data_IF_423203888249
#
_entry.id   IF_423203888249
#
_cell.length_a   1.000
_cell.length_b   1.000
_cell.length_c   1.000
_cell.angle_alpha   90.00
_cell.angle_beta   90.00
_cell.angle_gamma   90.00
#
_symmetry.space_group_name_H-M   'P 1'
#
loop_
_entity.id
_entity.type
_entity.pdbx_description
1 polymer ?
#
# COMPACT_ATOMS: atom_id res chain seq x y z
N UNK A 1 -4.43 -34.17 -31.30
CA UNK A 1 -2.51 -34.15 -30.58
C UNK A 1 -2.70 -32.79 -29.48
N UNK A 2 -3.00 -32.90 -28.04
CA UNK A 2 -3.41 -31.64 -27.34
C UNK A 2 -1.59 -31.11 -27.20
N UNK A 3 -0.96 -30.59 -27.12
CA UNK A 3 0.68 -30.04 -26.75
C UNK A 3 0.31 -30.10 -25.27
N UNK A 4 1.24 -30.47 -24.30
CA UNK A 4 1.37 -30.80 -23.22
C UNK A 4 2.16 -29.36 -22.44
N UNK A 5 1.54 -28.54 -21.40
CA UNK A 5 2.23 -28.20 -19.58
C UNK A 5 3.55 -27.73 -20.51
N UNK A 6 3.73 -26.21 -20.55
CA UNK A 6 5.00 -25.74 -20.09
C UNK A 6 5.13 -25.47 -18.48
N UNK A 7 6.06 -26.36 -17.73
CA UNK A 7 5.96 -25.42 -16.32
C UNK A 7 6.27 -24.33 -16.04
N UNK A 8 5.60 -23.50 -15.04
CA UNK A 8 5.73 -22.44 -14.45
C UNK A 8 7.52 -21.94 -14.28
N UNK A 9 8.02 -21.23 -14.88
CA UNK A 9 9.09 -20.66 -14.55
C UNK A 9 9.59 -20.71 -13.22
N UNK A 10 10.16 -21.47 -12.36
CA UNK A 10 10.60 -21.07 -11.31
C UNK A 10 11.36 -19.48 -10.99
N UNK A 11 10.92 -18.73 -10.44
CA UNK A 11 11.78 -17.46 -10.40
C UNK A 11 12.52 -18.16 -9.50
N UNK A 12 14.22 -17.71 -9.92
CA UNK A 12 15.25 -18.39 -8.98
C UNK A 12 15.26 -17.55 -7.64
N UNK A 13 15.52 -18.55 -6.66
CA UNK A 13 15.91 -17.28 -5.59
C UNK A 13 17.18 -16.87 -5.56
N UNK A 14 17.37 -15.84 -5.96
CA UNK A 14 18.25 -14.89 -5.79
C UNK A 14 18.71 -14.98 -4.33
N UNK A 15 19.69 -15.63 -4.23
CA UNK A 15 20.63 -15.59 -2.84
C UNK A 15 21.58 -15.15 -2.87
N UNK A 16 21.83 -14.07 -3.17
CA UNK A 16 23.27 -12.84 -2.62
C UNK A 16 22.94 -11.92 -3.48
N UNK A 17 22.17 -11.07 -2.30
CA UNK A 17 22.26 -9.75 -1.50
C UNK A 17 23.07 -9.41 -0.30
N UNK A 18 24.29 -8.63 -0.68
CA UNK A 18 25.55 -8.51 0.53
C UNK A 18 24.75 -7.97 1.95
N UNK A 19 25.33 -8.53 2.38
CA UNK A 19 24.69 -8.27 4.33
C UNK A 19 24.51 -6.91 4.65
N UNK A 20 24.49 -5.77 3.47
CA UNK A 20 24.63 -4.26 3.93
C UNK A 20 23.80 -3.58 3.01
N UNK A 21 22.59 -3.77 1.76
CA UNK A 21 22.10 -3.34 1.05
C UNK A 21 20.30 -3.77 1.30
N UNK A 22 19.90 -2.84 1.77
CA UNK A 22 18.12 -2.60 1.76
C UNK A 22 17.47 -2.79 0.50
N UNK A 23 16.85 -4.47 0.47
CA UNK A 23 16.30 -4.59 -1.09
C UNK A 23 15.20 -3.47 -1.17
N UNK A 24 15.47 -3.39 -3.10
CA UNK A 24 14.83 -2.34 -3.29
C UNK A 24 13.52 -3.11 -3.79
N UNK A 25 12.17 -2.66 -3.90
CA UNK A 25 11.00 -3.58 -4.32
C UNK A 25 10.37 -2.49 -5.63
N UNK A 26 10.07 -3.32 -6.52
CA UNK A 26 9.98 -2.90 -7.66
C UNK A 26 7.95 -2.50 -7.49
N UNK A 27 7.47 -1.16 -8.41
CA UNK A 27 6.22 -1.01 -8.86
C UNK A 27 5.55 -2.39 -9.19
N UNK A 28 4.32 -2.87 -8.52
CA UNK A 28 3.40 -3.53 -8.62
C UNK A 28 3.93 -5.54 -8.97
N UNK A 29 5.19 -5.65 -8.18
CA UNK A 29 6.08 -6.51 -8.04
C UNK A 29 5.91 -7.19 -6.62
N UNK A 30 5.49 -8.58 -6.44
CA UNK A 30 5.50 -9.15 -5.01
C UNK A 30 6.63 -9.66 -4.60
N UNK A 31 7.26 -9.35 -3.33
CA UNK A 31 8.69 -10.03 -3.19
C UNK A 31 8.36 -10.89 -2.09
N UNK A 32 8.58 -12.22 -1.75
CA UNK A 32 8.87 -13.05 -0.96
C UNK A 32 9.80 -12.74 0.10
N UNK A 33 9.12 -13.41 1.04
CA UNK A 33 10.03 -12.59 2.81
C UNK A 33 9.69 -13.71 3.81
N UNK A 34 10.88 -13.50 5.00
CA UNK A 34 10.66 -13.91 6.36
C UNK A 34 11.36 -13.35 7.39
N UNK A 35 10.52 -13.20 8.78
CA UNK A 35 11.17 -12.72 9.74
C UNK A 35 11.18 -13.66 10.95
N UNK A 36 12.16 -13.58 11.32
CA UNK A 36 11.96 -14.37 13.35
C UNK A 36 10.84 -13.52 13.90
N UNK A 37 10.84 -14.13 15.33
CA UNK A 37 9.75 -13.41 16.50
C UNK A 37 10.36 -11.99 16.63
N UNK A 38 9.73 -11.31 16.48
CA UNK A 38 10.14 -9.66 16.55
C UNK A 38 11.41 -8.90 15.65
N UNK A 39 11.52 -9.80 15.07
CA UNK A 39 12.53 -9.46 13.78
C UNK A 39 12.13 -8.05 12.79
N UNK A 40 13.20 -7.64 12.60
CA UNK A 40 12.98 -6.34 11.52
C UNK A 40 13.63 -6.93 10.31
N UNK A 41 12.63 -6.83 9.33
CA UNK A 41 13.24 -6.11 7.88
C UNK A 41 12.64 -4.84 6.94
N UNK A 42 13.99 -4.46 6.49
CA UNK A 42 13.53 -3.00 5.70
C UNK A 42 13.90 -3.47 4.19
N UNK A 43 13.04 -2.79 3.52
CA UNK A 43 13.22 -2.37 2.01
C UNK A 43 13.12 -1.11 2.01
N UNK A 44 13.52 -0.63 0.38
CA UNK A 44 13.27 0.83 -0.22
C UNK A 44 12.90 0.62 -1.66
N UNK A 45 11.81 1.92 -1.35
CA UNK A 45 10.83 2.04 -2.70
C UNK A 45 11.71 3.45 -3.23
N UNK A 46 11.81 3.48 -4.43
CA UNK A 46 12.24 4.90 -4.85
C UNK A 46 10.82 5.07 -5.78
N UNK A 47 10.41 6.57 -5.28
CA UNK A 47 9.45 7.11 -6.14
C UNK A 47 9.57 8.08 -6.99
N UNK A 48 9.94 7.82 -8.42
CA UNK A 48 10.36 8.56 -9.46
C UNK A 48 8.82 9.36 -10.02
N UNK A 49 9.75 10.57 -11.34
CA UNK A 49 8.55 11.16 -11.58
C UNK A 49 7.22 11.01 -12.14
N UNK A 50 7.37 9.22 -12.73
CA UNK A 50 6.39 8.85 -13.16
C UNK A 50 5.46 8.39 -12.09
N UNK A 51 5.67 8.29 -10.80
CA UNK A 51 4.64 8.13 -9.47
C UNK A 51 4.29 9.01 -8.66
N UNK A 52 4.88 10.50 -8.63
CA UNK A 52 4.83 11.41 -7.53
C UNK A 52 3.10 12.16 -8.23
N UNK A 53 2.49 11.54 -9.18
CA UNK A 53 1.29 11.93 -8.99
C UNK A 53 0.14 11.11 -8.74
N UNK A 54 0.82 9.72 -8.77
CA UNK A 54 -0.07 8.26 -8.12
C UNK A 54 -0.04 8.34 -6.91
N UNK A 55 -0.89 7.40 -6.82
CA UNK A 55 -1.21 6.51 -5.15
C UNK A 55 -0.80 5.29 -4.94
N UNK A 56 -0.37 5.12 -4.12
CA UNK A 56 0.86 4.15 -3.73
C UNK A 56 0.46 3.93 -2.33
N UNK A 57 0.02 2.03 -3.03
CA UNK A 57 0.17 1.28 -1.69
C UNK A 57 1.12 -0.13 -1.28
N UNK A 58 1.27 0.42 -0.43
CA UNK A 58 2.43 -0.70 0.11
C UNK A 58 1.85 -2.03 0.75
N UNK A 59 1.68 -2.93 0.45
CA UNK A 59 1.06 -4.42 0.77
C UNK A 59 2.33 -5.30 1.69
N UNK A 60 1.41 -5.97 2.77
CA UNK A 60 2.35 -7.33 3.07
C UNK A 60 1.64 -8.36 3.51
N UNK A 61 1.54 -9.25 2.79
CA UNK A 61 0.84 -10.13 3.71
C UNK A 61 1.28 -11.76 3.78
N UNK A 62 0.67 -11.88 5.27
CA UNK A 62 1.07 -13.31 6.12
C UNK A 62 0.62 -14.08 4.82
N UNK A 63 1.44 -15.11 5.13
CA UNK A 63 1.29 -16.45 3.80
C UNK A 63 1.41 -17.07 5.06
N UNK A 64 1.06 -17.43 6.13
CA UNK A 64 0.75 -18.31 7.24
C UNK A 64 -0.33 -19.07 6.98
N UNK A 65 -0.75 -20.33 7.66
CA UNK A 65 -2.18 -20.50 7.24
C UNK A 65 -3.17 -20.24 8.69
N UNK A 66 -2.18 -19.84 9.87
CA UNK A 66 -2.99 -19.37 10.83
C UNK A 66 -3.38 -17.82 10.36
N UNK A 67 -4.46 -17.48 10.58
CA UNK A 67 -5.09 -16.15 10.79
C UNK A 67 -4.43 -15.36 12.20
N UNK A 68 -3.43 -14.74 12.24
CA UNK A 68 -3.02 -13.58 13.24
C UNK A 68 -2.86 -12.62 12.90
N UNK A 69 -4.14 -11.74 12.94
CA UNK A 69 -4.00 -10.09 12.60
C UNK A 69 -3.03 -9.08 13.51
N UNK A 70 -2.31 -9.30 14.32
CA UNK A 70 -1.06 -9.21 15.08
C UNK A 70 0.40 -9.68 14.69
N UNK A 71 0.56 -10.44 13.39
CA UNK A 71 1.59 -11.17 13.04
C UNK A 71 2.46 -10.31 12.52
N UNK A 72 2.06 -9.09 11.80
CA UNK A 72 3.15 -8.00 11.06
C UNK A 72 2.79 -6.79 11.90
N UNK A 73 4.12 -5.82 11.82
CA UNK A 73 3.43 -4.39 11.74
C UNK A 73 4.46 -3.84 10.71
N UNK A 74 3.79 -2.88 9.84
CA UNK A 74 4.44 -2.33 8.82
C UNK A 74 4.50 -0.70 8.82
N UNK A 75 5.59 -0.28 8.98
CA UNK A 75 5.92 1.30 8.83
C UNK A 75 5.92 1.43 7.59
N UNK A 76 6.24 2.72 7.42
CA UNK A 76 6.74 3.71 5.78
C UNK A 76 7.54 4.90 6.63
N UNK A 77 8.76 5.37 6.27
CA UNK A 77 9.61 6.54 6.33
C UNK A 77 9.59 7.11 5.12
N UNK A 78 9.80 8.86 5.13
CA UNK A 78 10.26 9.18 4.46
C UNK A 78 12.19 9.36 4.07
N UNK A 79 13.24 9.26 3.19
CA UNK A 79 14.41 9.59 3.52
C UNK A 79 15.30 8.93 4.04
N UNK A 80 14.89 8.77 5.67
CA UNK A 80 15.82 7.87 6.02
C UNK A 80 15.20 7.08 7.21
N UNK A 81 15.04 6.11 8.06
CA UNK A 81 14.92 5.79 9.46
C UNK A 81 15.01 5.88 10.79
N UNK A 82 14.29 6.33 11.27
CA UNK A 82 14.76 6.89 12.47
C UNK A 82 15.54 5.80 13.32
N UNK A 83 16.12 6.10 13.90
CA UNK A 83 16.47 5.61 15.13
C UNK A 83 15.82 4.56 16.49
N UNK A 84 14.40 5.70 16.65
CA UNK A 84 13.28 4.54 17.30
C UNK A 84 12.38 4.31 16.71
N UNK A 85 12.37 4.52 15.01
CA UNK A 85 11.64 3.31 14.44
C UNK A 85 10.47 4.20 14.60
N UNK A 86 9.73 5.03 15.08
CA UNK A 86 8.32 5.56 14.48
C UNK A 86 7.96 6.02 13.43
N UNK A 87 6.96 5.96 13.37
CA UNK A 87 6.31 6.73 12.08
C UNK A 87 4.91 7.45 12.31
N UNK A 88 4.58 8.14 11.47
CA UNK A 88 3.08 8.25 11.51
C UNK A 88 2.35 7.79 10.69
N UNK A 89 3.10 6.83 9.46
CA UNK A 89 2.32 5.88 8.27
C UNK A 89 2.66 4.26 8.82
N UNK A 90 1.80 3.78 10.05
CA UNK A 90 1.78 2.27 10.29
C UNK A 90 0.83 1.81 10.31
N UNK A 91 0.67 0.15 10.15
CA UNK A 91 -0.46 -0.77 10.16
C UNK A 91 0.39 -1.39 10.94
N UNK A 92 -0.55 -2.24 11.99
CA UNK A 92 -0.42 -3.06 13.06
C UNK A 92 -1.51 -3.72 13.10
N UNK A 93 -2.67 -4.07 12.57
CA UNK A 93 -3.81 -4.64 12.55
C UNK A 93 -4.11 -5.05 11.16
N UNK A 94 -4.23 -6.43 10.73
CA UNK A 94 -4.91 -6.80 9.71
C UNK A 94 -6.33 -7.85 9.72
N UNK A 95 -7.26 -7.71 9.80
CA UNK A 95 -8.13 -8.65 9.59
C UNK A 95 -8.22 -9.32 8.04
N UNK A 96 -7.96 -10.92 8.30
CA UNK A 96 -7.62 -10.98 6.52
C UNK A 96 -6.14 -11.32 6.34
N UNK A 97 -5.07 -10.61 7.37
CA UNK A 97 -3.66 -11.05 6.88
C UNK A 97 -2.87 -10.42 6.18
N UNK A 98 -3.72 -9.44 5.42
CA UNK A 98 -2.93 -7.76 4.55
C UNK A 98 -3.14 -6.74 4.78
N UNK A 99 -1.76 -6.62 5.71
CA UNK A 99 -1.53 -5.15 5.90
C UNK A 99 -1.31 -4.13 4.89
N UNK A 100 -1.84 -3.03 5.12
CA UNK A 100 -1.38 -1.78 4.26
C UNK A 100 -0.67 -0.16 4.47
N UNK A 101 -0.38 0.33 4.03
CA UNK A 101 -0.25 1.69 4.35
C UNK A 101 -0.55 2.11 2.68
N UNK A 102 -1.81 2.90 2.73
CA UNK A 102 -1.88 4.12 1.93
C UNK A 102 -1.52 5.75 1.98
N UNK A 103 -0.29 6.04 0.52
CA UNK A 103 -0.46 6.84 0.40
C UNK A 103 -1.22 7.64 -0.44
N UNK A 104 -1.57 8.32 -0.08
CA UNK A 104 -2.54 9.39 -1.72
C UNK A 104 -1.42 10.15 -2.26
N UNK A 105 -1.72 10.59 -3.79
CA UNK A 105 -0.64 11.15 -4.38
C UNK A 105 -0.76 12.86 -4.09
N UNK A 106 -1.47 13.10 -2.99
CA UNK A 106 -1.15 14.52 -2.75
C UNK A 106 -0.06 13.85 -1.39
N UNK A 107 -0.47 13.61 -0.66
CA UNK A 107 0.76 13.05 0.49
C UNK A 107 2.14 12.66 -0.15
N UNK A 108 2.29 11.85 -1.25
CA UNK A 108 3.17 11.73 -2.48
C UNK A 108 3.82 12.09 -3.16
N UNK A 109 3.68 13.88 -2.99
CA UNK A 109 4.15 14.24 -3.46
C UNK A 109 5.09 14.82 -4.02
N UNK A 110 5.94 14.34 -4.10
CA UNK A 110 7.66 14.33 -3.80
C UNK A 110 8.08 13.21 -4.28
N UNK A 111 9.16 12.83 -5.46
CA UNK A 111 10.46 11.98 -5.44
C UNK A 111 11.00 11.91 -4.33
N UNK A 112 11.49 10.49 -4.59
CA UNK A 112 12.77 10.27 -3.50
C UNK A 112 12.67 8.78 -2.87
N UNK A 113 13.65 8.57 -1.95
CA UNK A 113 13.32 7.58 -1.10
C UNK A 113 12.76 7.17 -0.16
N UNK A 114 11.61 5.97 -0.16
CA UNK A 114 11.00 5.79 0.95
C UNK A 114 11.77 4.50 1.60
N UNK A 115 11.65 4.32 3.19
CA UNK A 115 11.82 2.98 3.41
C UNK A 115 10.69 2.09 3.93
N UNK A 116 10.66 1.02 4.12
CA UNK A 116 9.84 -0.01 4.47
C UNK A 116 9.97 -0.57 5.18
N UNK A 117 9.42 -0.82 6.63
CA UNK A 117 10.03 -1.69 7.96
C UNK A 117 9.05 -2.61 8.03
N UNK A 118 8.71 -3.64 7.88
CA UNK A 118 8.07 -4.72 8.72
C UNK A 118 8.87 -5.77 9.70
N UNK A 119 8.25 -5.25 10.73
CA UNK A 119 8.31 -6.55 11.92
C UNK A 119 7.81 -7.27 12.23
N UNK A 120 8.15 -8.25 12.53
CA UNK A 120 7.05 -9.36 12.58
C UNK A 120 6.86 -9.68 14.60
N UNK A 121 5.44 -10.60 14.55
CA UNK A 121 5.23 -10.40 15.91
C UNK A 121 6.06 -11.49 16.60
N UNK A 122 5.20 -12.63 17.50
CA UNK A 122 5.61 -13.34 18.28
C UNK A 122 6.13 -14.62 18.02
N UNK A 123 5.54 -14.88 16.48
CA UNK A 123 5.98 -16.10 15.98
C UNK A 123 6.80 -15.88 14.75
N UNK A 124 7.37 -16.87 13.85
CA UNK A 124 8.16 -17.26 12.77
C UNK A 124 6.86 -16.67 11.89
N UNK A 125 6.72 -15.14 10.70
CA UNK A 125 6.37 -15.35 9.41
C UNK A 125 6.70 -15.42 8.39
N UNK A 126 6.33 -15.39 7.50
CA UNK A 126 6.50 -15.60 5.79
C UNK A 126 5.63 -14.64 5.39
N UNK A 127 6.17 -14.00 4.39
CA UNK A 127 4.97 -12.82 4.18
C UNK A 127 5.68 -12.93 2.66
N UNK A 128 4.53 -12.48 1.73
CA UNK A 128 5.01 -11.23 0.53
C UNK A 128 4.64 -9.71 0.85
N UNK A 129 5.40 -9.07 0.08
CA UNK A 129 5.74 -7.51 0.47
C UNK A 129 5.69 -7.42 -0.91
N UNK A 130 4.82 -5.83 -1.39
CA UNK A 130 4.48 -5.36 -2.49
C UNK A 130 4.26 -3.59 -2.72
N UNK A 131 4.48 -2.93 -3.67
CA UNK A 131 4.11 -1.64 -3.78
C UNK A 131 3.27 -1.76 -4.69
N UNK A 132 2.07 -1.45 -4.70
CA UNK A 132 0.96 -1.31 -5.48
C UNK A 132 0.88 0.10 -5.89
N UNK A 133 1.06 0.43 -7.37
CA UNK A 133 0.89 1.80 -7.70
C UNK A 133 -0.83 1.81 -8.73
N UNK A 134 -1.66 3.04 -8.10
CA UNK A 134 -2.80 2.83 -8.84
C UNK A 134 -2.94 4.17 -8.79
N UNK A 135 -3.70 4.63 -10.23
CA UNK A 135 -3.61 5.68 -10.98
C UNK A 135 -4.70 6.70 -10.10
N UNK A 136 -3.69 7.93 -9.89
CA UNK A 136 -4.79 9.12 -9.77
C UNK A 136 -5.87 9.72 -10.32
N UNK A 137 -5.73 10.19 -11.75
CA UNK A 137 -6.50 10.61 -12.56
C UNK A 137 -7.35 9.21 -12.87
N UNK A 138 -8.71 9.23 -12.70
CA UNK A 138 -9.96 8.35 -13.52
C UNK A 138 -10.07 8.35 -14.84
N UNK A 139 -9.74 7.80 -15.60
CA UNK A 139 -9.55 7.94 -17.01
C UNK A 139 -11.37 7.16 -17.12
N UNK A 140 -11.85 8.31 -17.88
CA UNK A 140 -13.62 7.95 -17.85
C UNK A 140 -13.69 6.54 -18.88
N UNK A 141 -14.86 5.72 -18.26
CA UNK A 141 -14.90 4.69 -18.75
C UNK A 141 -14.24 3.38 -18.71
N UNK A 142 -12.87 3.90 -17.92
CA UNK A 142 -11.67 2.39 -17.50
C UNK A 142 -12.23 2.01 -15.34
N UNK A 143 -12.17 0.50 -15.72
CA UNK A 143 -12.22 0.11 -14.05
C UNK A 143 -10.62 0.60 -13.49
N UNK A 144 -10.65 1.51 -12.29
CA UNK A 144 -9.99 1.59 -11.11
C UNK A 144 -9.80 0.28 -10.25
N UNK A 145 -8.84 -0.71 -9.74
CA UNK A 145 -8.98 -1.62 -8.99
C UNK A 145 -7.97 -0.68 -8.26
N UNK A 146 -8.18 -0.44 -6.60
CA UNK A 146 -6.96 -0.48 -5.18
C UNK A 146 -7.73 -1.51 -3.78
N UNK A 147 -6.91 -1.21 -2.89
CA UNK A 147 -7.33 -1.44 -1.95
C UNK A 147 -6.98 -0.85 -0.87
N UNK A 148 -7.73 -0.56 0.15
CA UNK A 148 -7.36 0.57 1.37
C UNK A 148 -7.66 -0.24 2.20
N UNK A 149 -6.60 -0.29 3.41
CA UNK A 149 -6.91 -0.83 4.79
C UNK A 149 -7.49 0.13 5.69
N UNK A 150 -7.90 -0.32 6.75
CA UNK A 150 -8.77 0.50 7.87
C UNK A 150 -7.61 1.99 8.02
N UNK A 151 -8.71 3.30 7.80
CA UNK A 151 -8.00 4.27 8.32
C UNK A 151 -6.80 4.69 7.32
N UNK A 152 -6.39 4.15 6.35
CA UNK A 152 -5.88 4.23 5.03
C UNK A 152 -7.02 5.04 4.30
N UNK A 153 -6.82 5.91 3.20
CA UNK A 153 -7.03 6.76 2.16
C UNK A 153 -6.04 6.83 0.57
N UNK A 154 -7.08 7.02 -0.10
CA UNK A 154 -6.36 7.21 -1.75
C UNK A 154 -7.54 8.16 -1.94
N UNK A 155 -6.55 8.75 -2.86
CA UNK A 155 -7.46 10.04 -3.94
C UNK A 155 -7.40 10.15 -5.21
N UNK A 156 -8.76 9.89 -5.58
CA UNK A 156 -8.45 10.07 -6.90
C UNK A 156 -9.84 11.18 -7.42
N UNK A 157 -8.78 11.79 -8.96
CA UNK A 157 -9.35 12.70 -9.56
C UNK A 157 -9.82 12.64 -10.52
N UNK A 158 -10.37 13.89 -11.50
CA UNK A 158 -11.00 13.58 -12.81
C UNK A 158 -11.22 15.30 -13.04
N UNK A 159 -11.17 15.76 -14.43
CA UNK A 159 -11.09 17.07 -14.65
C UNK A 159 -12.62 16.96 -15.60
N UNK A 160 -13.53 18.11 -15.20
CA UNK A 160 -15.10 18.04 -15.44
C UNK A 160 -14.78 18.45 -16.36
N UNK A 161 -14.01 19.69 -17.22
CA UNK A 161 -13.68 20.66 -17.71
C UNK A 161 -13.67 19.82 -19.45
N UNK A 162 -13.32 18.92 -19.50
CA UNK A 162 -12.97 17.76 -20.81
C UNK A 162 -14.08 17.39 -20.85
N UNK A 163 -15.65 16.73 -20.03
CA UNK A 163 -16.80 16.18 -20.12
C UNK A 163 -17.90 17.46 -21.02
N UNK A 164 -18.02 17.54 -22.14
CA UNK A 164 -19.32 17.71 -22.40
C UNK A 164 -20.70 17.19 -22.17
N UNK A 165 -20.41 17.70 -20.36
CA UNK A 165 -21.86 16.79 -19.95
C UNK A 165 -21.84 17.74 -18.86
N UNK A 166 -23.51 18.39 -18.53
CA UNK A 166 -23.86 18.96 -16.53
C UNK A 166 -23.56 17.51 -15.59
N UNK A 167 -23.71 16.42 -16.12
CA UNK A 167 -23.48 15.62 -14.73
C UNK A 167 -22.30 14.63 -14.82
N UNK A 168 -21.98 14.14 -13.76
CA UNK A 168 -21.06 12.95 -13.59
C UNK A 168 -21.45 11.68 -13.23
N UNK A 169 -21.52 10.80 -13.82
CA UNK A 169 -21.74 9.63 -12.81
C UNK A 169 -20.65 8.33 -12.60
N UNK A 170 -20.53 8.27 -11.62
CA UNK A 170 -19.05 7.23 -10.68
C UNK A 170 -20.02 6.03 -10.27
N UNK A 171 -19.42 4.98 -10.54
CA UNK A 171 -19.93 3.50 -10.17
C UNK A 171 -18.85 3.13 -9.08
N UNK A 172 -19.20 2.67 -7.65
CA UNK A 172 -18.42 2.20 -7.19
C UNK A 172 -18.49 0.76 -7.04
N UNK A 173 -17.65 -0.35 -7.20
CA UNK A 173 -18.11 -1.54 -6.49
C UNK A 173 -17.04 -2.05 -5.69
N UNK A 174 -17.81 -1.83 -4.55
CA UNK A 174 -17.09 -2.74 -3.16
C UNK A 174 -17.23 -4.58 -3.20
N UNK A 175 -15.75 -5.15 -2.84
CA UNK A 175 -16.09 -6.49 -2.77
C UNK A 175 -16.24 -6.75 -1.50
N UNK A 176 -15.13 -5.91 -0.49
CA UNK A 176 -15.56 -6.51 0.75
C UNK A 176 -15.14 -5.37 1.48
N UNK A 177 -15.74 -5.60 3.14
CA UNK A 177 -15.26 -4.31 3.97
C UNK A 177 -15.84 -3.53 4.20
N UNK A 178 -15.67 -2.49 4.75
CA UNK A 178 -16.61 -1.25 4.79
C UNK A 178 -15.32 0.13 4.13
N UNK A 179 -16.67 0.67 3.84
CA UNK A 179 -15.82 2.15 2.76
C UNK A 179 -16.40 3.20 3.13
N UNK A 180 -15.53 4.10 3.43
CA UNK A 180 -16.31 5.48 3.45
C UNK A 180 -16.08 6.42 1.94
N UNK A 181 -16.65 7.47 1.22
CA UNK A 181 -16.12 7.79 0.22
C UNK A 181 -16.64 9.53 0.43
N UNK A 182 -15.60 10.73 -0.04
CA UNK A 182 -16.13 12.16 0.02
C UNK A 182 -15.53 12.68 -0.92
N UNK A 183 -16.54 13.53 -1.52
CA UNK A 183 -16.09 13.94 -3.17
C UNK A 183 -16.01 15.68 -2.92
N UNK A 184 -15.54 15.82 -3.69
CA UNK A 184 -14.61 17.71 -3.24
C UNK A 184 -14.82 18.20 -4.84
N UNK A 185 -15.29 19.16 -4.64
CA UNK A 185 -14.88 20.32 -6.43
C UNK A 185 -14.14 20.95 -6.07
N UNK A 186 -13.36 21.32 -7.32
CA UNK A 186 -11.97 22.15 -7.16
C UNK A 186 -10.87 22.51 -5.39
N UNK A 187 -10.76 21.28 -4.71
CA UNK A 187 -10.14 20.96 -3.66
C UNK A 187 -10.04 19.52 -3.49
N UNK A 188 -8.94 19.10 -3.45
CA UNK A 188 -8.68 17.57 -3.17
C UNK A 188 -8.60 17.43 -1.45
N UNK A 189 -10.10 16.71 -0.80
CA UNK A 189 -10.21 16.47 0.24
C UNK A 189 -8.68 15.93 1.08
N UNK A 190 -8.39 16.47 2.14
CA UNK A 190 -7.90 16.25 3.11
C UNK A 190 -7.70 15.09 4.04
N UNK A 191 -6.49 14.04 4.29
CA UNK A 191 -7.24 13.30 5.55
C UNK A 191 -7.47 14.00 6.50
N UNK A 192 -8.67 14.09 7.24
CA UNK A 192 -9.01 14.74 8.71
C UNK A 192 -8.25 13.24 9.56
N UNK A 193 -6.87 14.03 9.98
CA UNK A 193 -6.11 13.18 10.97
C UNK A 193 -6.56 13.09 12.11
N UNK A 194 -6.97 11.10 12.22
CA UNK A 194 -7.52 10.93 13.67
C UNK A 194 -6.83 11.49 14.90
N UNK A 195 -7.73 11.74 16.10
CA UNK A 195 -8.55 11.13 16.27
C UNK A 195 -10.14 11.61 15.88
N UNK A 196 -10.74 10.55 15.29
CA UNK A 196 -12.04 10.85 15.61
C UNK A 196 -12.61 10.16 17.01
N UNK A 197 -12.53 10.77 17.96
CA UNK A 197 -12.88 10.89 19.23
C UNK A 197 -14.35 11.28 18.36
N UNK A 198 -15.24 10.75 19.12
CA UNK A 198 -16.41 11.01 19.40
C UNK A 198 -16.17 12.47 20.37
N UNK A 199 -16.37 13.79 20.09
CA UNK A 199 -16.42 14.57 21.12
C UNK A 199 -17.75 14.63 21.92
N UNK A 200 -18.23 13.52 22.66
CA UNK A 200 -19.43 13.56 23.77
C UNK A 200 -18.97 15.02 24.35
N UNK A 201 -19.94 15.90 23.35
CA UNK A 201 -20.27 17.32 24.36
C UNK A 201 -20.74 16.97 26.04
N UNK A 202 -19.64 16.99 26.83
CA UNK A 202 -19.68 17.41 28.34
C UNK A 202 -18.81 18.46 28.71
#
# INVERSE_FOLDING_TARGET
ELGADEPCEDTEFVNTLPIDSVPELEANVLMRASCSPNGWKDYLFNVTDNYVDENIVITVEDMNDNEDPNSLEVLLWKGEIPDDRKSEHFSSDARGGTFSISLSAKENSAVGEWYIGVRCGAADVRYRVGVVVTKSEIEMETDNYGEVCPGGWILHHFEAQNLNSSHVKVKIQKYTGDMHFVTRVNTAPVKLVPPYRYMSEI
#
